data_IF_638898211053
#
_entry.id   IF_638898211053
#
_cell.length_a   1.000
_cell.length_b   1.000
_cell.length_c   1.000
_cell.angle_alpha   90.00
_cell.angle_beta   90.00
_cell.angle_gamma   90.00
#
_symmetry.space_group_name_H-M   'P 1'
#
loop_
_entity.id
_entity.type
_entity.pdbx_description
1 polymer ?
#
# COMPACT_ATOMS: atom_id res chain seq x y z
N UNK A 1 47.00 13.43 -34.83
CA UNK A 1 48.05 14.87 -34.60
C UNK A 1 47.75 15.75 -33.42
N UNK A 2 48.74 15.88 -32.35
CA UNK A 2 48.74 16.86 -31.37
C UNK A 2 47.71 16.60 -30.24
N UNK A 3 47.80 15.80 -29.18
CA UNK A 3 48.13 16.08 -28.38
C UNK A 3 48.22 17.40 -27.52
N UNK A 4 47.51 17.67 -26.14
CA UNK A 4 48.12 18.32 -25.07
C UNK A 4 47.74 18.78 -23.99
N UNK A 5 47.81 17.61 -22.95
CA UNK A 5 48.03 18.02 -21.47
C UNK A 5 47.39 18.89 -20.35
N UNK A 6 47.35 18.27 -19.62
CA UNK A 6 47.38 18.32 -17.95
C UNK A 6 47.18 19.65 -17.35
N UNK A 7 46.69 19.44 -16.23
CA UNK A 7 47.11 19.96 -15.14
C UNK A 7 46.36 19.07 -13.65
N UNK A 8 46.82 18.78 -13.11
CA UNK A 8 46.80 18.64 -11.71
C UNK A 8 46.29 19.64 -10.58
N UNK A 9 45.68 19.26 -9.79
CA UNK A 9 45.75 20.42 -8.41
C UNK A 9 44.87 19.45 -7.20
N UNK A 10 45.81 19.07 -6.10
CA UNK A 10 45.13 18.93 -4.75
C UNK A 10 45.34 19.76 -3.86
N UNK A 11 44.68 20.04 -3.51
CA UNK A 11 44.37 20.32 -1.91
C UNK A 11 43.77 19.25 -1.00
N UNK A 12 44.43 18.57 0.21
CA UNK A 12 44.13 18.06 1.48
C UNK A 12 43.44 18.85 2.17
N UNK A 13 42.62 18.99 2.86
CA UNK A 13 42.89 19.43 4.21
C UNK A 13 41.84 19.18 5.16
N UNK A 14 42.86 18.44 6.15
CA UNK A 14 42.42 17.22 7.35
C UNK A 14 42.20 18.35 8.59
N UNK A 15 40.66 18.02 8.96
CA UNK A 15 40.43 18.93 10.23
C UNK A 15 39.78 17.64 11.55
N UNK A 16 40.85 16.73 11.65
CA UNK A 16 39.97 15.97 13.46
C UNK A 16 39.75 16.80 14.52
N UNK A 17 38.39 16.43 14.57
CA UNK A 17 38.16 17.36 16.48
C UNK A 17 37.39 15.85 17.26
N UNK A 18 38.60 16.00 18.25
CA UNK A 18 37.91 15.19 19.30
C UNK A 18 37.12 14.93 20.18
N UNK A 19 36.08 14.52 20.50
CA UNK A 19 35.93 13.53 21.64
C UNK A 19 35.33 14.50 22.53
N UNK A 20 33.95 13.78 23.40
CA UNK A 20 33.66 14.18 25.04
C UNK A 20 32.61 13.16 25.17
N UNK A 21 33.01 11.77 25.95
CA UNK A 21 32.42 10.96 26.91
C UNK A 21 31.62 12.02 27.81
N UNK A 22 30.74 11.78 28.39
CA UNK A 22 30.11 11.93 29.70
C UNK A 22 28.58 11.83 29.30
N UNK A 23 27.64 11.02 29.85
CA UNK A 23 27.54 10.48 31.33
C UNK A 23 26.49 9.30 31.44
N UNK A 24 26.12 8.60 32.06
CA UNK A 24 24.75 7.85 32.36
C UNK A 24 23.63 8.83 33.20
N UNK A 25 22.68 8.27 32.59
CA UNK A 25 21.61 7.76 33.77
C UNK A 25 20.15 7.26 32.79
N UNK A 26 19.84 6.33 33.31
CA UNK A 26 18.41 5.72 32.85
C UNK A 26 17.40 6.51 33.07
N UNK A 27 16.22 6.32 31.49
CA UNK A 27 14.97 6.58 31.61
C UNK A 27 14.51 5.90 30.60
N UNK A 28 13.35 4.80 30.98
CA UNK A 28 13.32 4.02 30.27
C UNK A 28 11.85 4.57 29.16
N UNK A 29 12.02 5.14 27.97
CA UNK A 29 11.89 5.61 27.31
C UNK A 29 10.88 4.88 26.12
N UNK A 30 9.94 4.38 26.75
CA UNK A 30 9.54 3.89 25.70
C UNK A 30 9.20 4.35 24.34
N UNK A 31 9.90 4.70 23.10
CA UNK A 31 9.97 5.13 21.88
C UNK A 31 8.89 4.37 21.38
N UNK A 32 7.61 4.40 20.87
CA UNK A 32 6.45 4.57 20.20
C UNK A 32 7.32 5.22 18.83
N UNK A 33 8.03 4.23 17.95
CA UNK A 33 8.57 4.18 16.71
C UNK A 33 7.22 4.51 15.80
N UNK A 34 6.96 6.00 15.73
CA UNK A 34 6.23 6.33 14.63
C UNK A 34 6.67 6.94 13.31
N UNK A 35 6.24 5.46 12.37
CA UNK A 35 6.91 5.30 11.17
C UNK A 35 6.89 6.67 10.99
N UNK A 36 7.77 7.57 10.36
CA UNK A 36 7.49 8.54 9.33
C UNK A 36 6.73 8.05 8.11
N UNK A 37 5.76 8.74 7.20
CA UNK A 37 5.30 8.52 6.13
C UNK A 37 6.90 8.62 5.17
N UNK A 38 7.05 7.17 4.60
CA UNK A 38 7.91 7.41 3.41
C UNK A 38 7.56 8.68 2.36
N UNK A 39 8.48 9.38 2.27
CA UNK A 39 8.46 10.28 1.03
C UNK A 39 8.64 9.83 -0.10
N UNK A 40 7.26 9.67 -1.13
CA UNK A 40 6.93 9.12 -2.09
C UNK A 40 7.64 9.72 -3.10
N UNK A 41 8.78 8.73 -3.84
CA UNK A 41 9.53 9.11 -4.68
C UNK A 41 8.89 10.23 -6.29
N UNK A 42 9.21 11.28 -6.16
CA UNK A 42 8.20 12.25 -6.85
C UNK A 42 8.79 11.64 -8.19
N UNK A 43 8.95 10.63 -8.86
CA UNK A 43 8.85 10.36 -10.43
C UNK A 43 8.54 9.41 -10.34
N UNK A 44 7.94 8.56 -8.96
CA UNK A 44 7.35 7.03 -9.49
C UNK A 44 5.84 7.11 -9.69
N UNK A 45 5.31 6.62 -10.44
CA UNK A 45 4.25 5.95 -10.94
C UNK A 45 4.03 4.75 -10.51
N UNK A 46 2.49 4.66 -10.15
CA UNK A 46 1.81 3.75 -9.03
C UNK A 46 1.04 3.23 -10.21
N UNK A 47 1.39 1.42 -10.04
CA UNK A 47 0.52 0.91 -10.81
C UNK A 47 -0.66 0.21 -10.06
N UNK A 48 -1.63 0.37 -10.16
CA UNK A 48 -2.35 0.02 -9.37
C UNK A 48 -3.84 -0.71 -9.61
N UNK A 49 -3.48 -2.39 -9.17
CA UNK A 49 -4.87 -3.17 -9.86
C UNK A 49 -5.71 -3.02 -8.97
N UNK A 50 -7.15 -3.02 -9.27
CA UNK A 50 -8.69 -3.06 -9.12
C UNK A 50 -9.21 -4.55 -9.61
N UNK A 51 -9.44 -4.91 -8.69
CA UNK A 51 -9.94 -6.41 -8.69
C UNK A 51 -11.78 -6.10 -7.96
N UNK A 52 -12.89 -5.89 -8.72
CA UNK A 52 -14.28 -5.73 -8.50
C UNK A 52 -14.49 -7.25 -8.89
N UNK A 53 -15.29 -7.51 -7.48
CA UNK A 53 -16.39 -8.76 -7.63
C UNK A 53 -16.94 -9.20 -8.66
N UNK A 54 -18.10 -7.99 -9.07
CA UNK A 54 -19.56 -7.71 -9.45
C UNK A 54 -19.38 -6.36 -9.71
N UNK A 55 -20.14 -6.30 -11.13
CA UNK A 55 -20.61 -4.72 -11.53
C UNK A 55 -22.04 -5.11 -10.66
N UNK A 56 -21.74 -3.79 -10.26
CA UNK A 56 -22.87 -2.89 -9.19
C UNK A 56 -22.68 -1.71 -8.76
N UNK A 57 -23.89 -0.47 -8.67
CA UNK A 57 -23.88 1.03 -8.68
C UNK A 57 -23.42 0.97 -7.87
N UNK A 58 -22.75 0.28 -6.53
CA UNK A 58 -22.15 0.57 -4.87
C UNK A 58 -20.90 0.58 -4.93
N UNK A 59 -20.53 -0.83 -5.48
CA UNK A 59 -18.78 -1.46 -6.02
C UNK A 59 -18.60 -0.19 -6.95
N UNK A 60 -18.92 -0.12 -8.16
CA UNK A 60 -18.66 0.85 -9.23
C UNK A 60 -18.08 2.41 -7.73
N UNK A 61 -18.98 2.71 -7.61
CA UNK A 61 -18.97 4.23 -6.83
C UNK A 61 -17.92 4.20 -5.81
N UNK A 62 -17.79 2.74 -5.38
CA UNK A 62 -16.39 3.17 -4.58
C UNK A 62 -15.23 2.84 -5.26
N UNK A 63 -15.31 1.62 -6.00
CA UNK A 63 -14.02 2.07 -6.68
C UNK A 63 -13.68 3.47 -7.67
N UNK A 64 -14.95 3.81 -8.44
CA UNK A 64 -14.44 5.62 -8.25
C UNK A 64 -14.14 6.46 -7.55
N UNK A 65 -14.82 6.42 -6.58
CA UNK A 65 -14.34 6.81 -5.25
C UNK A 65 -12.90 6.69 -5.11
N UNK A 66 -12.18 5.70 -5.12
CA UNK A 66 -10.74 5.30 -4.86
C UNK A 66 -10.08 6.48 -5.76
N UNK A 67 -9.88 5.84 -6.97
CA UNK A 67 -9.60 6.20 -8.08
C UNK A 67 -9.77 7.71 -8.08
N UNK A 68 -10.56 8.51 -8.02
CA UNK A 68 -10.60 10.21 -7.95
C UNK A 68 -10.11 10.87 -6.89
N UNK A 69 -10.06 9.43 -5.03
CA UNK A 69 -9.21 10.23 -4.31
C UNK A 69 -7.48 10.49 -4.64
N UNK A 70 -7.28 9.06 -5.07
CA UNK A 70 -5.63 8.75 -5.54
C UNK A 70 -5.01 9.64 -6.88
N UNK A 71 -6.24 9.90 -7.18
CA UNK A 71 -5.58 11.24 -8.32
C UNK A 71 -5.37 12.24 -7.88
N UNK A 72 -6.34 12.58 -7.10
CA UNK A 72 -6.71 14.14 -6.37
C UNK A 72 -5.02 14.35 -5.41
N UNK A 73 -5.25 13.03 -4.77
CA UNK A 73 -3.63 13.39 -4.25
C UNK A 73 -2.60 13.25 -4.36
N UNK A 74 -2.02 12.29 -5.42
CA UNK A 74 -1.05 11.88 -6.14
C UNK A 74 -1.12 12.39 -7.18
N UNK A 75 -2.01 13.22 -8.42
CA UNK A 75 -1.51 14.07 -9.20
C UNK A 75 -2.64 12.32 -10.59
N UNK A 76 -2.66 13.10 -11.70
CA UNK A 76 -3.16 11.88 -12.82
C UNK A 76 -1.95 11.84 -13.33
N UNK A 77 -0.73 11.85 -13.94
CA UNK A 77 0.35 11.60 -14.13
C UNK A 77 0.91 10.16 -13.30
N UNK A 78 0.74 10.35 -11.81
CA UNK A 78 1.45 9.40 -10.78
C UNK A 78 0.81 8.14 -10.58
N UNK A 79 -0.33 7.89 -11.37
CA UNK A 79 -1.36 6.91 -10.88
C UNK A 79 -1.83 6.24 -12.17
N UNK A 80 -1.41 4.66 -12.32
CA UNK A 80 -2.31 3.87 -13.35
C UNK A 80 -3.03 2.83 -12.60
N UNK A 81 -4.33 3.03 -13.25
CA UNK A 81 -4.98 1.77 -13.00
C UNK A 81 -5.70 0.88 -13.59
N UNK A 82 -5.54 -0.38 -13.43
CA UNK A 82 -5.90 -1.41 -14.68
C UNK A 82 -7.30 -1.81 -13.46
N UNK A 83 -8.33 -1.46 -13.71
CA UNK A 83 -9.47 -2.20 -13.51
C UNK A 83 -10.21 -3.43 -14.09
N UNK A 84 -10.09 -4.71 -13.48
CA UNK A 84 -10.83 -5.66 -13.90
C UNK A 84 -12.00 -6.01 -13.16
N UNK A 85 -13.23 -6.74 -13.70
CA UNK A 85 -13.99 -6.87 -13.30
C UNK A 85 -14.39 -8.98 -13.51
N UNK A 86 -14.67 -9.44 -11.93
CA UNK A 86 -14.65 -11.05 -11.91
C UNK A 86 -15.95 -11.15 -12.67
N UNK A 87 -17.07 -10.86 -12.48
CA UNK A 87 -18.29 -11.00 -12.70
C UNK A 87 -18.96 -12.01 -12.09
N UNK A 88 -18.76 -11.92 -10.59
CA UNK A 88 -19.40 -12.39 -9.50
C UNK A 88 -18.30 -13.90 -9.39
N UNK A 89 -17.69 -14.14 -9.88
CA UNK A 89 -16.56 -15.69 -10.05
C UNK A 89 -15.40 -15.57 -9.64
N UNK A 90 -15.62 -15.96 -7.87
CA UNK A 90 -14.20 -16.39 -7.25
C UNK A 90 -13.02 -17.14 -7.97
N UNK A 91 -13.25 -17.69 -8.65
CA UNK A 91 -12.23 -18.18 -9.48
C UNK A 91 -11.11 -17.00 -9.98
N UNK A 92 -12.03 -16.14 -11.50
CA UNK A 92 -12.11 -15.12 -11.70
C UNK A 92 -11.33 -14.28 -11.15
N UNK A 93 -11.60 -13.62 -9.81
CA UNK A 93 -11.12 -12.97 -8.77
C UNK A 93 -9.46 -13.55 -8.61
N UNK A 94 -9.20 -14.46 -8.66
CA UNK A 94 -8.49 -15.11 -8.30
C UNK A 94 -6.68 -15.10 -9.57
N UNK A 95 -7.04 -15.41 -10.41
CA UNK A 95 -6.88 -15.05 -11.87
C UNK A 95 -6.32 -13.73 -12.18
N UNK A 96 -7.27 -12.72 -11.89
CA UNK A 96 -7.11 -11.38 -11.79
C UNK A 96 -5.62 -10.84 -10.47
N UNK A 97 -6.07 -11.30 -9.40
CA UNK A 97 -5.19 -11.18 -8.48
C UNK A 97 -3.89 -11.83 -8.95
N UNK A 98 -3.64 -12.60 -9.32
CA UNK A 98 -2.63 -13.75 -10.13
C UNK A 98 -1.93 -12.85 -11.07
N UNK A 99 -2.61 -12.04 -11.91
CA UNK A 99 -1.69 -11.28 -12.85
C UNK A 99 -1.44 -10.02 -12.11
N UNK A 100 -1.91 -9.33 -10.98
CA UNK A 100 -1.61 -8.25 -10.14
C UNK A 100 -0.49 -8.44 -10.17
N UNK A 101 0.04 -9.36 -9.64
CA UNK A 101 1.07 -9.87 -8.50
C UNK A 101 2.10 -9.99 -9.82
N UNK A 102 1.89 -10.88 -10.66
CA UNK A 102 3.14 -11.13 -11.73
C UNK A 102 3.50 -9.96 -12.24
N UNK A 103 2.57 -8.76 -12.69
CA UNK A 103 3.42 -7.93 -12.88
C UNK A 103 3.67 -6.47 -11.88
N UNK A 104 3.45 -7.29 -11.13
CA UNK A 104 4.24 -5.99 -9.99
C UNK A 104 3.94 -5.09 -9.61
N UNK A 105 2.46 -4.79 -9.34
CA UNK A 105 1.70 -4.01 -8.89
C UNK A 105 1.97 -3.29 -8.01
N UNK A 106 1.87 -2.23 -7.20
CA UNK A 106 2.46 -1.39 -6.07
C UNK A 106 1.29 -1.31 -5.14
N UNK A 107 -0.14 -1.63 -5.20
CA UNK A 107 -1.19 -1.96 -4.49
C UNK A 107 -2.22 -2.63 -5.03
N UNK A 108 -3.07 -3.26 -4.86
CA UNK A 108 -4.27 -4.43 -5.06
C UNK A 108 -5.35 -3.75 -4.33
N UNK A 109 -6.42 -2.83 -4.60
CA UNK A 109 -7.59 -2.93 -4.60
C UNK A 109 -8.84 -4.14 -4.57
N UNK A 110 -9.31 -5.19 -3.49
CA UNK A 110 -10.13 -5.61 -3.18
C UNK A 110 -11.88 -5.11 -3.11
N UNK A 111 -12.47 -5.19 -3.90
CA UNK A 111 -13.79 -4.65 -4.20
C UNK A 111 -14.92 -5.38 -4.03
N UNK A 112 -15.09 -5.96 -3.03
CA UNK A 112 -16.35 -6.96 -2.59
C UNK A 112 -14.61 -7.96 -1.75
N UNK A 113 -15.88 -9.15 -1.06
CA UNK A 113 -15.20 -10.12 -0.30
C UNK A 113 -14.31 -10.71 -1.22
N UNK A 114 -14.81 -11.92 -1.83
CA UNK A 114 -14.11 -12.60 -2.94
C UNK A 114 -12.87 -11.98 -3.37
N UNK A 115 -13.07 -10.76 -3.73
CA UNK A 115 -11.88 -10.01 -4.97
C UNK A 115 -10.96 -10.00 -3.45
N UNK A 116 -11.00 -9.51 -2.25
CA UNK A 116 -10.60 -9.11 -1.00
C UNK A 116 -9.55 -10.56 -0.59
N UNK A 117 -10.38 -11.92 -0.82
CA UNK A 117 -9.81 -12.91 -0.37
C UNK A 117 -8.73 -13.34 -1.60
N UNK A 118 -8.94 -13.35 -2.88
CA UNK A 118 -8.34 -13.44 -3.76
C UNK A 118 -6.96 -12.63 -3.61
N UNK A 119 -6.97 -11.54 -3.29
CA UNK A 119 -5.91 -10.36 -3.32
C UNK A 119 -4.63 -11.02 -2.17
N UNK A 120 -5.74 -11.42 -0.68
CA UNK A 120 -4.65 -12.06 0.06
C UNK A 120 -3.93 -12.88 -0.02
N UNK A 121 -4.66 -13.97 -0.83
CA UNK A 121 -4.14 -15.21 -1.14
C UNK A 121 -3.15 -15.00 -1.95
N UNK A 122 -2.91 -14.45 -3.14
CA UNK A 122 -2.14 -13.97 -4.05
C UNK A 122 -0.78 -13.50 -3.59
N UNK A 123 -1.04 -12.58 -2.73
CA UNK A 123 0.36 -11.93 -2.56
C UNK A 123 0.46 -11.80 -0.92
N UNK A 124 1.36 -11.99 0.05
CA UNK A 124 2.10 -11.77 1.37
C UNK A 124 2.79 -10.30 1.22
N UNK A 125 3.50 -9.59 -0.22
CA UNK A 125 3.82 -8.15 0.24
C UNK A 125 3.47 -7.43 -0.72
N UNK A 126 2.34 -7.40 -1.40
CA UNK A 126 1.88 -6.49 -1.72
C UNK A 126 1.03 -5.71 -1.27
N UNK A 127 0.57 -4.05 -0.33
CA UNK A 127 -0.12 -4.04 0.11
C UNK A 127 -1.43 -3.86 -0.66
N UNK A 128 -2.81 -4.24 0.16
CA UNK A 128 -3.97 -4.58 -0.29
C UNK A 128 -4.87 -3.51 0.31
N UNK A 129 -5.81 -3.14 -0.35
CA UNK A 129 -7.36 -2.52 0.04
C UNK A 129 -8.47 -2.98 0.17
N UNK A 130 -9.12 -2.91 0.68
CA UNK A 130 -10.62 -3.85 0.75
C UNK A 130 -11.54 -2.44 0.71
N UNK A 131 -12.53 -2.82 0.17
CA UNK A 131 -13.37 -1.92 -0.12
C UNK A 131 -15.23 -2.74 -0.22
N UNK A 132 -15.95 -2.54 0.24
CA UNK A 132 -17.21 -3.34 0.35
C UNK A 132 -17.13 -4.37 1.11
N UNK A 133 -16.49 -5.02 2.25
CA UNK A 133 -15.86 -5.78 3.10
C UNK A 133 -17.14 -5.82 4.40
N UNK A 134 -18.59 -6.35 4.25
CA UNK A 134 -18.78 -6.73 5.54
C UNK A 134 -18.84 -7.00 6.86
N UNK A 135 -17.48 -7.89 7.05
CA UNK A 135 -16.39 -8.70 8.02
C UNK A 135 -15.03 -9.05 7.47
N UNK A 136 -14.22 -8.21 8.16
CA UNK A 136 -12.74 -8.74 7.87
C UNK A 136 -12.54 -9.94 8.67
N UNK A 137 -12.91 -10.15 9.51
CA UNK A 137 -12.52 -11.36 10.12
C UNK A 137 -12.57 -12.58 9.45
N UNK A 138 -14.07 -13.02 8.88
CA UNK A 138 -14.39 -13.89 8.13
C UNK A 138 -13.58 -13.75 7.10
N UNK A 139 -13.02 -12.70 6.34
CA UNK A 139 -12.82 -12.10 4.90
C UNK A 139 -11.39 -13.12 5.08
N UNK A 140 -11.08 -12.87 5.78
CA UNK A 140 -9.25 -13.48 6.40
C UNK A 140 -8.89 -14.24 7.14
N UNK A 141 -9.99 -15.11 7.83
CA UNK A 141 -10.02 -16.23 8.02
C UNK A 141 -9.19 -16.44 9.27
N UNK A 142 -9.57 -14.90 10.11
CA UNK A 142 -9.31 -14.59 11.56
C UNK A 142 -10.27 -15.69 12.71
N UNK A 143 -9.25 -15.88 13.32
CA UNK A 143 -10.05 -16.64 14.93
C UNK A 143 -10.50 -15.50 15.80
N UNK A 144 -10.17 -14.82 15.87
CA UNK A 144 -9.83 -13.56 16.57
C UNK A 144 -9.81 -12.46 15.61
N UNK A 145 -11.11 -11.05 15.34
CA UNK A 145 -11.08 -10.25 15.06
C UNK A 145 -10.71 -8.99 16.15
N UNK A 146 -9.57 -8.07 15.87
CA UNK A 146 -9.70 -7.12 17.16
C UNK A 146 -9.73 -6.07 16.33
N UNK A 147 -9.74 -5.70 15.14
CA UNK A 147 -10.19 -4.41 14.56
C UNK A 147 -8.61 -4.39 13.22
N UNK A 148 -7.46 -4.90 13.64
CA UNK A 148 -6.41 -4.80 13.05
C UNK A 148 -6.23 -6.23 12.21
N UNK A 149 -6.22 -6.06 10.96
CA UNK A 149 -5.57 -7.46 10.43
C UNK A 149 -3.77 -7.76 10.38
N UNK A 150 -2.60 -6.79 11.33
CA UNK A 150 -1.53 -7.27 11.49
C UNK A 150 -0.86 -7.68 9.84
N UNK A 151 -1.47 -7.60 8.43
CA UNK A 151 -0.51 -8.09 7.38
C UNK A 151 -0.63 -6.78 6.25
N UNK A 152 -0.36 -7.18 5.34
CA UNK A 152 -0.41 -6.52 4.32
C UNK A 152 -2.12 -5.99 3.75
N UNK A 153 -2.92 -6.57 4.52
CA UNK A 153 -4.36 -5.68 3.80
C UNK A 153 -4.94 -4.40 5.20
N UNK A 154 -5.46 -4.15 4.77
CA UNK A 154 -6.07 -2.14 5.10
C UNK A 154 -7.74 -2.56 4.55
N UNK A 155 -8.03 -1.38 4.79
CA UNK A 155 -9.30 -1.16 4.32
C UNK A 155 -10.86 -0.30 4.80
N UNK A 156 -11.71 -0.95 4.74
CA UNK A 156 -13.21 0.22 5.34
C UNK A 156 -13.89 -1.28 4.82
N UNK A 157 -14.86 -1.33 6.30
CA UNK A 157 -16.57 -2.12 6.16
C UNK A 157 -17.76 -1.10 5.85
N UNK A 158 -18.57 -2.05 5.37
CA UNK A 158 -20.02 -1.80 4.90
C UNK A 158 -20.95 -2.05 6.25
N UNK A 159 -20.59 -2.80 7.05
CA UNK A 159 -21.25 -3.51 8.09
C UNK A 159 -21.47 -1.99 8.89
N UNK A 160 -23.15 -1.96 9.19
CA UNK A 160 -23.58 -0.76 9.78
C UNK A 160 -23.08 -1.83 11.38
N UNK A 161 -23.20 -0.31 12.10
CA UNK A 161 -23.48 -0.51 13.52
C UNK A 161 -24.63 -0.49 13.91
N UNK A 162 -25.15 -1.78 14.19
CA UNK A 162 -26.45 -2.16 14.67
C UNK A 162 -26.87 -2.06 15.95
N UNK A 163 -25.78 -1.54 16.75
CA UNK A 163 -25.76 -1.39 18.34
C UNK A 163 -26.81 0.02 18.71
N UNK A 164 -26.95 1.02 17.44
CA UNK A 164 -27.22 2.30 17.32
C UNK A 164 -28.48 2.42 16.55
N UNK A 165 -29.14 1.30 16.30
CA UNK A 165 -30.35 1.21 15.65
C UNK A 165 -31.43 1.04 16.35
N UNK A 166 -31.72 1.14 17.69
CA UNK A 166 -32.30 0.99 18.56
C UNK A 166 -33.20 1.64 19.03
#
# INVERSE_FOLDING_TARGET
MKMTKRILATATAALTVTAALAGCTGGTSSTTSTAAPSQADANKVYNIGICQLVQHEALDAATKGFKDTLTEKLGADKVKFDEQNAQGDSATCATICNQFVSSNYDLILGNGTAALQAAYTATPSIPILGTSITDYGTALDMAEWTGVSGMNVSGTTDLAPLDNCL
#
